data_IF_247271362320
#
_entry.id   IF_247271362320
#
_cell.length_a   1.000
_cell.length_b   1.000
_cell.length_c   1.000
_cell.angle_alpha   90.00
_cell.angle_beta   90.00
_cell.angle_gamma   90.00
#
_symmetry.space_group_name_H-M   'P 1'
#
loop_
_entity.id
_entity.type
_entity.pdbx_description
1 polymer ?
#
# COMPACT_ATOMS: atom_id res chain seq x y z
N UNK A 1 21.01 -20.47 -32.39
CA UNK A 1 20.24 -19.59 -31.97
C UNK A 1 20.08 -20.21 -30.55
N UNK A 2 19.68 -19.79 -28.97
CA UNK A 2 19.83 -20.45 -27.99
C UNK A 2 18.26 -20.04 -28.43
N UNK A 3 17.42 -21.70 -27.54
CA UNK A 3 16.08 -21.59 -27.72
C UNK A 3 15.34 -20.70 -26.82
N UNK A 4 14.55 -20.35 -27.08
CA UNK A 4 13.21 -19.17 -26.77
C UNK A 4 13.18 -20.49 -24.93
N UNK A 5 13.28 -19.62 -23.83
CA UNK A 5 12.68 -20.33 -22.40
C UNK A 5 11.06 -20.77 -22.86
N UNK A 6 10.95 -22.04 -22.21
CA UNK A 6 10.00 -22.58 -21.89
C UNK A 6 8.74 -21.61 -20.70
N UNK A 7 7.66 -22.12 -20.28
CA UNK A 7 7.63 -21.56 -19.13
C UNK A 7 6.87 -22.92 -18.43
N UNK A 8 7.12 -23.31 -18.10
CA UNK A 8 6.53 -24.41 -16.57
C UNK A 8 4.73 -24.11 -16.09
N UNK A 9 4.14 -24.95 -16.21
CA UNK A 9 2.97 -24.91 -15.44
C UNK A 9 3.09 -25.21 -14.09
N UNK A 10 3.21 -24.03 -12.80
CA UNK A 10 3.56 -24.21 -11.86
C UNK A 10 2.20 -24.01 -10.75
N UNK A 11 0.75 -23.98 -11.11
CA UNK A 11 -0.05 -23.71 -10.59
C UNK A 11 -1.64 -23.62 -11.38
N UNK A 12 -2.42 -24.69 -11.20
CA UNK A 12 -3.83 -24.63 -11.67
C UNK A 12 -5.22 -23.96 -11.18
N UNK A 13 -6.11 -23.33 -12.23
CA UNK A 13 -6.97 -22.58 -11.82
C UNK A 13 -7.42 -23.18 -10.36
N UNK A 14 -7.81 -24.52 -10.54
CA UNK A 14 -8.13 -24.95 -8.81
C UNK A 14 -7.76 -24.71 -7.97
N UNK A 15 -6.06 -24.45 -8.21
CA UNK A 15 -5.43 -24.66 -6.91
C UNK A 15 -5.70 -22.89 -6.78
N UNK A 16 -5.46 -21.99 -7.33
CA UNK A 16 -5.69 -20.70 -6.97
C UNK A 16 -6.99 -20.45 -6.20
N UNK A 17 -7.89 -21.08 -7.03
CA UNK A 17 -9.06 -21.17 -6.37
C UNK A 17 -9.23 -21.77 -4.66
N UNK A 18 -8.88 -22.91 -4.48
CA UNK A 18 -8.68 -22.71 -3.20
C UNK A 18 -7.61 -22.16 -2.13
N UNK A 19 -6.87 -21.40 -2.81
CA UNK A 19 -5.82 -20.91 -1.89
C UNK A 19 -6.82 -19.19 -1.58
N UNK A 20 -7.95 -18.73 -2.74
CA UNK A 20 -8.71 -18.19 -2.49
C UNK A 20 -9.58 -18.27 -0.61
N UNK A 21 -10.08 -19.31 -1.07
CA UNK A 21 -11.02 -19.96 0.13
C UNK A 21 -10.33 -20.14 1.32
N UNK A 22 -8.84 -20.34 0.99
CA UNK A 22 -7.62 -20.24 2.50
C UNK A 22 -7.30 -19.17 3.07
N UNK A 23 -7.53 -17.86 1.55
CA UNK A 23 -7.60 -16.74 2.45
C UNK A 23 -8.80 -16.14 3.26
N UNK A 24 -9.57 -16.67 3.37
CA UNK A 24 -10.20 -16.19 4.58
C UNK A 24 -10.32 -16.63 5.59
N UNK A 25 -9.35 -17.50 5.83
CA UNK A 25 -8.56 -18.33 7.40
C UNK A 25 -7.87 -17.25 8.01
N UNK A 26 -7.25 -16.97 7.05
CA UNK A 26 -5.83 -16.15 7.51
C UNK A 26 -6.35 -15.03 8.58
N UNK A 27 -6.27 -14.89 9.81
CA UNK A 27 -6.10 -13.90 10.70
C UNK A 27 -5.83 -12.77 10.91
N UNK A 28 -7.06 -11.96 10.84
CA UNK A 28 -5.83 -10.53 11.06
C UNK A 28 -6.55 -9.66 12.15
N UNK A 29 -5.62 -9.15 13.49
CA UNK A 29 -6.64 -9.41 14.77
C UNK A 29 -7.02 -7.42 14.34
N UNK A 30 -7.92 -6.93 15.86
CA UNK A 30 -8.12 -5.66 15.68
C UNK A 30 -7.30 -4.87 15.32
N UNK A 31 -5.94 -5.04 16.02
CA UNK A 31 -4.95 -3.88 16.06
C UNK A 31 -4.71 -3.61 14.57
N UNK A 32 -4.07 -4.64 14.07
CA UNK A 32 -4.36 -4.71 12.90
C UNK A 32 -5.13 -4.04 11.82
N UNK A 33 -6.74 -4.21 11.94
CA UNK A 33 -7.94 -3.56 11.59
C UNK A 33 -7.54 -1.82 11.61
N UNK A 34 -7.60 -1.37 12.90
CA UNK A 34 -7.06 -0.11 13.56
C UNK A 34 -6.04 0.20 12.47
N UNK A 35 -5.30 -0.35 12.67
CA UNK A 35 -3.61 0.18 11.72
C UNK A 35 -3.88 0.63 10.14
N UNK A 36 -4.79 -0.35 9.08
CA UNK A 36 -5.31 -0.21 8.20
C UNK A 36 -6.22 1.31 8.11
N UNK A 37 -7.29 1.18 9.05
CA UNK A 37 -7.86 2.42 9.18
C UNK A 37 -7.30 3.76 9.36
N UNK A 38 -6.46 3.95 10.07
CA UNK A 38 -5.69 4.69 10.40
C UNK A 38 -4.93 5.75 9.12
N UNK A 39 -4.25 4.54 8.69
CA UNK A 39 -3.53 4.48 7.21
C UNK A 39 -4.73 5.26 6.16
N UNK A 40 -5.81 4.58 6.05
CA UNK A 40 -6.89 5.30 4.82
C UNK A 40 -7.53 6.48 5.14
N UNK A 41 -7.36 6.58 7.11
CA UNK A 41 -8.23 8.02 7.05
C UNK A 41 -6.78 8.85 7.26
N UNK A 42 -5.37 8.61 7.16
CA UNK A 42 -4.84 9.84 6.90
C UNK A 42 -5.09 9.96 6.00
N UNK A 43 -4.90 9.61 4.40
CA UNK A 43 -5.46 9.68 3.58
C UNK A 43 -6.03 10.96 3.16
N UNK A 44 -7.48 10.92 3.88
CA UNK A 44 -8.72 11.65 3.83
C UNK A 44 -8.79 12.90 5.11
N UNK A 45 -8.05 12.43 5.95
CA UNK A 45 -7.90 13.85 6.64
C UNK A 45 -6.72 14.40 7.60
N UNK A 46 -5.35 14.40 6.22
CA UNK A 46 -4.53 14.38 6.91
C UNK A 46 -4.27 15.51 8.04
N UNK A 47 -4.91 17.11 7.90
CA UNK A 47 -4.69 17.85 9.13
C UNK A 47 -5.21 17.37 10.71
N UNK A 48 -5.64 16.34 10.64
CA UNK A 48 -6.47 15.80 11.83
C UNK A 48 -5.34 14.35 12.50
N UNK A 49 -3.89 14.71 11.68
CA UNK A 49 -2.82 13.45 12.13
C UNK A 49 -1.63 14.56 12.39
N UNK A 50 -1.07 14.66 14.09
CA UNK A 50 -0.02 15.52 13.80
C UNK A 50 1.04 15.13 12.78
N UNK A 51 1.70 16.38 12.36
CA UNK A 51 3.23 15.62 11.85
C UNK A 51 2.54 15.97 9.58
N UNK A 52 1.08 15.80 9.61
CA UNK A 52 0.91 15.19 8.24
C UNK A 52 0.22 16.65 7.65
N UNK A 53 -0.27 17.39 8.56
CA UNK A 53 -1.09 18.97 7.91
C UNK A 53 -0.87 19.34 6.58
N UNK A 54 0.20 19.85 6.38
CA UNK A 54 0.74 19.50 5.01
C UNK A 54 0.33 18.86 3.89
N UNK A 55 0.03 17.57 4.44
CA UNK A 55 -0.20 16.69 2.85
C UNK A 55 -1.82 17.16 2.99
N UNK A 56 -2.49 17.93 3.45
CA UNK A 56 -3.85 18.64 2.98
C UNK A 56 -3.90 19.67 2.09
N UNK A 57 -2.81 20.12 1.11
CA UNK A 57 -2.34 20.70 0.26
C UNK A 57 -1.92 20.38 -0.80
N UNK A 58 -1.83 19.20 -0.81
CA UNK A 58 -0.91 17.96 -1.53
C UNK A 58 -2.46 16.85 -2.22
N UNK A 59 -3.39 16.53 -0.92
CA UNK A 59 -3.94 15.50 -1.89
C UNK A 59 -5.62 16.38 -1.72
N UNK A 60 -5.81 15.84 -3.69
CA UNK A 60 -7.29 16.52 -3.48
C UNK A 60 -8.29 15.38 -3.22
N UNK A 61 -7.94 14.22 -3.35
CA UNK A 61 -8.97 13.09 -3.25
C UNK A 61 -8.53 11.88 -2.16
N UNK A 62 -8.66 11.82 -0.87
CA UNK A 62 -7.86 10.58 -0.21
C UNK A 62 -8.43 9.21 -0.38
N UNK A 63 -8.04 8.17 -0.02
CA UNK A 63 -8.82 6.59 -0.08
C UNK A 63 -9.98 6.70 0.41
N UNK A 64 -10.70 6.07 -0.32
CA UNK A 64 -12.27 5.88 -0.23
C UNK A 64 -12.06 4.47 1.02
N UNK A 65 -12.93 4.73 1.95
CA UNK A 65 -13.30 3.36 2.97
C UNK A 65 -13.04 2.04 2.22
N UNK A 66 -13.30 1.50 0.75
CA UNK A 66 -13.28 0.64 0.39
C UNK A 66 -11.99 0.04 0.01
N UNK A 67 -10.89 0.91 0.21
CA UNK A 67 -9.53 0.94 0.45
C UNK A 67 -8.94 -0.08 1.65
N UNK A 68 -9.79 0.32 3.01
CA UNK A 68 -9.97 -0.64 4.31
C UNK A 68 -9.73 -1.87 3.46
N UNK A 69 -10.98 -2.74 2.97
CA UNK A 69 -11.45 -3.93 2.66
C UNK A 69 -10.10 -4.37 1.63
N UNK A 70 -9.69 -3.46 0.76
CA UNK A 70 -8.58 -3.80 -0.39
C UNK A 70 -7.23 -4.30 0.28
N UNK A 71 -6.69 -3.44 1.67
CA UNK A 71 -5.31 -3.59 2.17
C UNK A 71 -5.56 -4.72 3.29
N UNK A 72 -6.55 -5.01 3.93
CA UNK A 72 -6.82 -6.44 4.29
C UNK A 72 -7.15 -7.36 3.61
N UNK A 73 -7.20 -7.01 2.80
CA UNK A 73 -7.31 -8.80 1.94
C UNK A 73 -5.96 -8.75 1.28
N UNK A 74 -5.16 -7.77 1.01
CA UNK A 74 -4.03 -7.65 0.33
C UNK A 74 -3.01 -8.43 1.54
N UNK A 75 -3.24 -7.43 2.56
CA UNK A 75 -2.13 -8.22 4.01
C UNK A 75 -2.50 -9.21 4.22
N UNK A 76 -3.70 -9.98 4.09
CA UNK A 76 -3.35 -11.30 4.33
C UNK A 76 -3.01 -12.71 3.62
N UNK A 77 -3.49 -11.81 2.19
CA UNK A 77 -2.55 -12.82 0.77
C UNK A 77 -1.46 -12.93 1.19
N UNK A 78 -0.47 -11.63 1.57
CA UNK A 78 0.84 -11.28 1.74
C UNK A 78 1.29 -12.38 2.94
N UNK A 79 0.29 -12.60 3.70
CA UNK A 79 0.51 -13.18 4.85
C UNK A 79 0.77 -15.23 4.56
N UNK A 80 -0.82 -14.90 4.12
CA UNK A 80 -0.53 -16.59 2.97
C UNK A 80 0.80 -16.88 1.79
N UNK A 81 0.82 -16.20 1.14
CA UNK A 81 2.16 -16.65 0.44
C UNK A 81 3.38 -16.58 1.42
N UNK A 82 3.73 -15.87 2.62
CA UNK A 82 4.83 -16.01 3.62
C UNK A 82 4.73 -17.15 4.09
N UNK A 83 3.48 -18.18 3.94
CA UNK A 83 3.44 -19.31 4.75
C UNK A 83 2.50 -18.79 6.01
N UNK A 84 2.17 -18.02 6.52
CA UNK A 84 1.54 -17.54 7.61
C UNK A 84 -0.04 -17.30 7.80
N UNK A 85 -0.65 -17.96 8.92
CA UNK A 85 -2.14 -17.65 9.31
C UNK A 85 -2.25 -16.48 9.88
N UNK A 86 -1.74 -15.59 9.78
CA UNK A 86 -2.43 -14.27 9.98
C UNK A 86 -1.46 -13.21 9.69
N UNK A 87 -2.40 -12.04 9.47
CA UNK A 87 -1.46 -11.23 8.98
C UNK A 87 -0.39 -10.07 9.95
N UNK A 88 0.18 -9.52 9.93
CA UNK A 88 1.10 -8.38 10.81
C UNK A 88 1.05 -7.27 10.25
N UNK A 89 1.72 -5.88 10.73
CA UNK A 89 1.86 -4.88 9.85
C UNK A 89 2.82 -4.68 9.25
N UNK A 90 3.71 -5.12 9.20
CA UNK A 90 4.75 -5.50 8.05
C UNK A 90 4.09 -6.41 6.84
N UNK A 91 2.64 -7.33 6.59
CA UNK A 91 2.13 -7.00 5.64
C UNK A 91 1.58 -6.27 5.25
N UNK A 92 0.49 -5.17 5.93
CA UNK A 92 0.05 -4.50 5.50
C UNK A 92 1.13 -3.39 4.64
N UNK A 93 2.53 -2.94 5.42
CA UNK A 93 3.18 -1.99 4.78
C UNK A 93 4.15 -2.65 3.59
N UNK A 94 3.97 -4.22 3.30
CA UNK A 94 4.43 -4.25 2.20
C UNK A 94 3.43 -4.38 0.95
N UNK A 95 2.33 -4.04 0.69
CA UNK A 95 1.47 -4.11 -0.14
C UNK A 95 0.61 -2.75 0.02
N UNK A 96 1.06 -1.40 0.99
CA UNK A 96 0.32 -0.24 0.64
C UNK A 96 -0.04 0.62 -0.39
N UNK A 97 1.46 0.52 -1.32
CA UNK A 97 1.77 1.25 -2.03
C UNK A 97 1.05 0.56 -3.29
N UNK A 98 0.76 -0.47 -3.12
CA UNK A 98 0.49 -0.86 -4.44
C UNK A 98 -1.11 -1.18 -4.26
N UNK A 99 -1.77 -0.89 -3.44
CA UNK A 99 -3.21 -0.94 -3.14
C UNK A 99 -3.54 0.57 -3.01
N UNK A 100 -2.59 1.63 -2.47
CA UNK A 100 -2.92 3.20 -1.93
C UNK A 100 -2.66 4.18 -3.97
N UNK A 101 -2.03 4.26 -4.15
CA UNK A 101 -0.71 5.02 -5.37
C UNK A 101 -1.91 5.40 -6.19
N UNK A 102 -3.16 3.95 -6.65
CA UNK A 102 -3.88 4.84 -7.69
C UNK A 102 -5.29 4.61 -7.02
N UNK A 103 -5.53 4.74 -5.68
CA UNK A 103 -6.81 5.17 -5.15
C UNK A 103 -6.53 7.17 -4.36
N UNK A 104 -5.44 7.42 -4.62
CA UNK A 104 -5.18 8.85 -4.13
C UNK A 104 -5.00 9.99 -5.29
N UNK A 105 -6.02 11.00 -5.10
CA UNK A 105 -5.46 12.07 -6.37
C UNK A 105 -4.68 12.97 -5.55
N UNK A 106 -4.05 13.74 -6.20
CA UNK A 106 -2.94 14.45 -5.92
C UNK A 106 -4.00 15.77 -6.54
N UNK A 107 -3.36 17.04 -6.31
CA UNK A 107 -3.21 18.45 -6.36
C UNK A 107 -2.29 18.37 -8.21
N UNK A 108 -2.86 19.63 -8.52
CA UNK A 108 -1.95 19.65 -9.52
C UNK A 108 -0.60 19.79 -9.37
N UNK A 109 -0.79 21.55 -8.57
CA UNK A 109 0.34 21.89 -7.34
C UNK A 109 1.35 20.70 -6.90
N UNK A 110 1.25 20.06 -6.58
CA UNK A 110 1.81 18.34 -5.46
C UNK A 110 2.40 17.40 -6.75
N UNK A 111 1.89 17.77 -7.84
CA UNK A 111 1.61 16.85 -9.12
C UNK A 111 3.31 17.52 -9.83
N UNK A 112 3.01 19.03 -10.11
CA UNK A 112 4.07 19.56 -10.90
C UNK A 112 5.83 19.86 -9.81
N UNK A 113 5.34 19.85 -8.79
CA UNK A 113 6.44 19.84 -7.77
C UNK A 113 7.57 18.73 -8.21
N UNK A 114 6.91 17.64 -8.21
CA UNK A 114 7.32 16.09 -8.17
C UNK A 114 7.75 16.18 -9.45
N UNK A 115 7.36 16.87 -10.70
CA UNK A 115 7.91 16.69 -12.19
C UNK A 115 9.45 17.17 -12.29
N UNK A 116 9.28 18.71 -11.24
CA UNK A 116 10.93 19.80 -10.83
C UNK A 116 11.68 18.83 -10.20
N UNK A 117 11.49 17.81 -9.24
CA UNK A 117 12.25 17.66 -8.17
C UNK A 117 12.93 16.53 -9.06
N UNK A 118 12.62 15.69 -9.83
CA UNK A 118 13.32 14.60 -10.52
C UNK A 118 14.23 14.91 -11.38
N UNK A 119 14.43 16.25 -12.06
CA UNK A 119 15.35 16.92 -12.79
C UNK A 119 16.66 16.95 -11.88
N UNK A 120 17.09 16.34 -11.18
CA UNK A 120 18.04 17.18 -10.21
C UNK A 120 18.84 15.62 -9.56
N UNK A 121 18.19 14.24 -9.08
CA UNK A 121 18.52 12.91 -9.12
C UNK A 121 19.01 11.78 -10.35
N UNK A 122 19.89 12.02 -10.80
CA UNK A 122 19.90 10.56 -11.99
C UNK A 122 20.91 9.42 -11.05
N UNK A 123 20.41 9.20 -9.94
CA UNK A 123 21.08 8.10 -9.35
C UNK A 123 20.27 7.61 -8.78
N UNK A 124 18.47 7.67 -9.03
CA UNK A 124 18.18 6.93 -7.95
C UNK A 124 16.84 6.07 -8.89
N UNK A 125 16.94 4.67 -9.45
CA UNK A 125 16.07 4.05 -10.26
C UNK A 125 15.09 3.54 -9.17
N UNK A 126 15.24 4.13 -7.69
CA UNK A 126 13.89 3.68 -6.98
C UNK A 126 13.32 4.97 -6.82
N UNK A 127 13.81 6.07 -7.02
CA UNK A 127 12.69 7.15 -7.04
C UNK A 127 11.81 7.21 -7.75
N UNK A 128 12.00 6.42 -9.03
CA UNK A 128 10.66 6.41 -10.46
C UNK A 128 9.58 5.71 -9.88
N UNK A 129 9.83 5.16 -8.44
CA UNK A 129 8.65 4.35 -8.25
C UNK A 129 7.53 4.87 -7.18
N UNK A 130 8.12 5.98 -6.36
CA UNK A 130 7.71 7.09 -5.79
C UNK A 130 7.12 8.18 -6.07
N UNK A 131 6.12 8.36 -7.38
CA UNK A 131 6.02 9.64 -8.12
C UNK A 131 4.93 10.09 -7.30
N UNK A 132 4.10 9.42 -6.64
CA UNK A 132 2.92 10.25 -6.12
C UNK A 132 2.43 10.72 -5.05
N UNK A 133 3.48 10.10 -3.67
CA UNK A 133 2.78 10.81 -2.39
C UNK A 133 3.94 9.77 -1.86
N UNK A 134 4.21 10.61 -0.53
CA UNK A 134 4.96 10.25 0.42
C UNK A 134 4.01 9.46 1.45
N UNK A 135 3.64 7.41 0.85
CA UNK A 135 3.47 7.02 2.02
C UNK A 135 3.58 6.87 3.13
N UNK A 136 5.05 6.71 2.89
CA UNK A 136 5.66 6.24 4.25
C UNK A 136 5.81 7.27 5.27
N UNK A 137 5.56 8.33 5.14
CA UNK A 137 4.93 9.64 6.19
C UNK A 137 4.15 9.29 7.02
N UNK A 138 2.83 8.40 6.20
CA UNK A 138 1.49 7.93 6.66
C UNK A 138 2.16 7.01 7.71
N UNK A 139 2.98 5.68 7.00
CA UNK A 139 3.03 4.94 8.12
C UNK A 139 3.45 4.60 9.03
N UNK A 140 4.96 6.04 9.03
CA UNK A 140 5.70 6.09 10.36
C UNK A 140 4.54 6.73 11.53
N UNK A 141 3.56 7.74 10.85
CA UNK A 141 2.97 8.50 11.74
C UNK A 141 1.86 7.88 12.26
N UNK A 142 0.83 6.56 12.06
CA UNK A 142 0.52 5.87 12.13
C UNK A 142 1.12 5.13 12.82
N UNK A 143 2.39 4.85 12.93
CA UNK A 143 2.64 4.11 14.42
C UNK A 143 3.07 4.88 15.47
N UNK A 144 3.69 5.95 15.41
CA UNK A 144 3.36 6.79 16.49
C UNK A 144 2.41 7.12 17.36
N UNK A 145 0.74 6.99 16.73
CA UNK A 145 -0.10 7.05 17.47
C UNK A 145 -0.38 5.53 18.36
N UNK A 146 0.28 4.26 18.04
CA UNK A 146 0.49 2.89 19.04
C UNK A 146 1.18 3.13 20.29
N UNK A 147 2.17 3.86 20.16
CA UNK A 147 2.63 4.27 21.36
C UNK A 147 2.06 5.14 22.59
#
# INVERSE_FOLDING_TARGET
GAKAPEAETVATPEAIASLRDTLKEVYCDEKGGDYILDIVFATREPENVKGLESLKEQIQVGASPRATLALNKAARANALVNGRAYATPQDVKAVVYDVLRHRILLTYEAEAENITSDKISKDDEKANYNRTFNIDRIILKSKEAEL
#
